data_IF_649798813263
#
_entry.id   IF_649798813263
#
_cell.length_a   1.000
_cell.length_b   1.000
_cell.length_c   1.000
_cell.angle_alpha   90.00
_cell.angle_beta   90.00
_cell.angle_gamma   90.00
#
_symmetry.space_group_name_H-M   'P 1'
#
loop_
_entity.id
_entity.type
_entity.pdbx_description
1 polymer ?
#
# COMPACT_ATOMS: atom_id res chain seq x y z
N UNK A 1 27.59 -9.23 -1.21
CA UNK A 1 27.02 -8.13 -1.03
C UNK A 1 25.74 -8.57 -2.65
N UNK A 2 24.38 -8.85 -1.84
CA UNK A 2 23.39 -9.20 -3.13
C UNK A 2 22.44 -8.17 -3.09
N UNK A 3 23.01 -8.07 -4.61
CA UNK A 3 22.36 -7.31 -5.31
C UNK A 3 20.81 -6.97 -5.76
N UNK A 4 19.94 -5.95 -5.55
CA UNK A 4 18.54 -5.82 -5.23
C UNK A 4 17.55 -6.40 -6.65
N UNK A 5 17.42 -7.21 -7.25
CA UNK A 5 17.04 -7.90 -8.63
C UNK A 5 16.36 -9.48 -8.10
N UNK A 6 16.53 -9.99 -6.62
CA UNK A 6 15.59 -10.84 -6.25
C UNK A 6 14.24 -10.85 -5.48
N UNK A 7 13.56 -11.53 -6.39
CA UNK A 7 11.96 -11.55 -5.24
C UNK A 7 12.81 -11.97 -4.38
N UNK A 8 11.52 -11.09 -2.84
CA UNK A 8 11.55 -11.38 -1.57
C UNK A 8 10.46 -11.95 -1.13
N UNK A 9 10.79 -12.53 -0.01
CA UNK A 9 9.81 -13.43 0.71
C UNK A 9 9.70 -13.05 1.66
N UNK A 10 9.19 -13.86 2.89
CA UNK A 10 9.21 -13.64 3.84
C UNK A 10 9.82 -14.70 4.43
N UNK A 11 10.59 -14.22 5.46
CA UNK A 11 12.12 -15.77 5.72
C UNK A 11 12.30 -15.85 7.07
N UNK A 12 12.57 -16.32 7.60
CA UNK A 12 12.64 -16.80 9.33
C UNK A 12 13.79 -15.47 9.43
N UNK A 13 13.44 -14.78 10.11
CA UNK A 13 14.34 -13.60 10.69
C UNK A 13 14.54 -12.26 10.21
N UNK A 14 13.44 -12.51 9.06
CA UNK A 14 13.90 -11.23 7.55
C UNK A 14 12.73 -11.43 6.83
N UNK A 15 11.56 -10.42 7.88
CA UNK A 15 10.24 -10.31 6.92
C UNK A 15 10.15 -9.28 5.70
N UNK A 16 9.51 -9.33 5.01
CA UNK A 16 9.25 -8.54 4.20
C UNK A 16 8.97 -6.93 4.44
N UNK A 17 8.20 -6.69 6.07
CA UNK A 17 7.48 -5.80 6.27
C UNK A 17 9.05 -4.64 7.02
N UNK A 18 9.97 -6.14 7.85
CA UNK A 18 10.90 -5.22 8.41
C UNK A 18 11.54 -4.39 7.38
N UNK A 19 12.27 -5.06 6.34
CA UNK A 19 12.80 -4.20 5.05
C UNK A 19 12.05 -3.06 4.55
N UNK A 20 10.81 -3.45 4.19
CA UNK A 20 10.01 -1.95 3.82
C UNK A 20 10.21 -0.94 4.91
N UNK A 21 10.24 -1.20 5.77
CA UNK A 21 10.11 -0.22 6.90
C UNK A 21 11.68 0.50 6.59
N UNK A 22 13.28 -0.39 7.11
CA UNK A 22 14.08 0.29 6.39
C UNK A 22 14.22 0.63 4.75
N UNK A 23 13.47 0.46 3.97
CA UNK A 23 13.58 1.36 2.83
C UNK A 23 12.89 2.52 3.01
N UNK A 24 11.97 2.82 3.43
CA UNK A 24 11.06 3.90 3.76
C UNK A 24 11.48 4.98 4.74
N UNK A 25 12.38 4.59 5.58
CA UNK A 25 13.24 5.56 6.59
C UNK A 25 13.83 6.82 6.21
N UNK A 26 14.44 6.80 4.90
CA UNK A 26 15.11 8.09 4.39
C UNK A 26 14.56 8.25 2.86
N UNK A 27 13.08 8.01 3.02
CA UNK A 27 12.13 8.46 1.89
C UNK A 27 11.81 9.81 1.57
N UNK A 28 11.60 10.65 0.53
CA UNK A 28 11.04 11.80 0.49
C UNK A 28 9.67 11.68 -0.01
N UNK A 29 9.80 10.84 -1.04
CA UNK A 29 8.94 11.38 -2.11
C UNK A 29 8.31 9.37 -2.82
N UNK A 30 7.32 9.18 -2.60
CA UNK A 30 6.65 7.65 -2.35
C UNK A 30 6.22 7.41 -3.54
N UNK A 31 6.14 7.18 -4.24
CA UNK A 31 5.51 6.47 -5.15
C UNK A 31 5.30 4.66 -5.10
N UNK A 32 4.08 4.50 -5.45
CA UNK A 32 3.49 3.19 -4.93
C UNK A 32 2.82 2.60 -5.89
N UNK A 33 3.19 1.54 -6.51
CA UNK A 33 1.94 0.72 -7.67
C UNK A 33 1.62 -0.38 -6.59
N UNK A 34 0.61 -0.80 -6.60
CA UNK A 34 0.27 -2.34 -5.75
C UNK A 34 -1.40 -2.87 -6.67
N UNK A 35 -1.28 -4.18 -6.61
CA UNK A 35 -2.19 -4.68 -6.85
C UNK A 35 -3.43 -4.64 -5.79
N UNK A 36 -3.17 -4.87 -5.02
CA UNK A 36 -4.21 -4.61 -3.47
C UNK A 36 -3.55 -4.13 -1.96
N UNK A 37 -3.88 -3.76 -1.26
CA UNK A 37 -3.37 -3.21 -0.26
C UNK A 37 -4.69 -2.96 0.89
N UNK A 38 -4.32 -4.07 2.13
CA UNK A 38 -5.05 -4.57 3.32
C UNK A 38 -5.26 -2.90 4.12
N UNK A 39 -6.01 -2.68 5.28
CA UNK A 39 -6.15 -1.60 6.16
C UNK A 39 -5.01 -2.28 7.01
N UNK A 40 -4.99 -3.87 7.34
CA UNK A 40 -4.11 -4.74 8.54
C UNK A 40 -2.49 -4.12 8.18
N UNK A 41 -2.48 -4.11 6.72
CA UNK A 41 -1.20 -4.01 6.40
C UNK A 41 -1.07 -2.29 6.32
N UNK A 42 -1.63 -1.64 6.40
CA UNK A 42 -1.18 -0.03 6.48
C UNK A 42 -1.12 0.55 8.30
N UNK A 43 -1.72 -0.70 8.83
CA UNK A 43 -1.63 -0.50 10.35
C UNK A 43 -0.40 -0.56 11.00
N UNK A 44 0.40 -1.59 10.37
CA UNK A 44 1.94 -1.83 10.42
C UNK A 44 3.31 -0.91 9.90
N UNK A 45 2.53 0.04 8.47
CA UNK A 45 3.37 1.18 7.93
C UNK A 45 3.09 1.90 8.26
N UNK A 46 1.90 3.01 9.10
CA UNK A 46 1.72 4.05 8.77
C UNK A 46 2.80 4.69 9.57
N UNK A 47 3.50 4.26 11.07
CA UNK A 47 4.66 4.96 10.82
C UNK A 47 5.97 5.28 10.35
N UNK A 48 5.41 4.63 9.19
CA UNK A 48 6.91 4.32 8.48
C UNK A 48 6.50 5.61 7.54
N UNK A 49 5.47 5.40 7.09
CA UNK A 49 5.20 6.71 6.51
C UNK A 49 4.48 8.54 6.84
N UNK A 50 4.83 8.68 8.03
CA UNK A 50 4.84 9.47 8.74
C UNK A 50 5.96 11.50 8.47
N UNK A 51 7.16 10.39 8.41
CA UNK A 51 8.55 11.50 7.71
C UNK A 51 8.44 11.53 6.43
N UNK A 52 7.62 11.16 5.21
CA UNK A 52 7.52 11.41 3.94
C UNK A 52 6.25 12.05 4.09
N UNK A 53 7.22 13.14 2.84
CA UNK A 53 6.55 14.50 2.22
C UNK A 53 5.53 14.28 1.54
N UNK A 54 5.30 13.82 0.51
CA UNK A 54 4.49 13.07 -0.49
C UNK A 54 4.45 11.49 -0.44
N UNK A 55 3.29 10.75 -0.71
CA UNK A 55 2.63 9.60 -1.11
C UNK A 55 1.91 9.64 -2.03
N UNK A 56 2.38 9.02 -3.40
CA UNK A 56 1.36 8.85 -4.50
C UNK A 56 1.10 7.25 -4.66
N UNK A 57 -0.18 7.29 -4.68
CA UNK A 57 -0.89 5.03 -4.62
C UNK A 57 -1.38 5.13 -5.33
N UNK A 58 -1.32 4.30 -6.23
CA UNK A 58 -2.07 3.90 -7.66
C UNK A 58 -2.64 2.10 -7.12
N UNK A 59 -3.80 1.87 -6.62
CA UNK A 59 -3.61 0.53 -6.35
C UNK A 59 -5.07 -0.02 -6.99
N UNK A 60 -4.08 -1.17 -8.21
CA UNK A 60 -4.68 -1.75 -9.05
C UNK A 60 -6.58 -2.65 -9.06
N UNK A 61 -6.26 -2.90 -8.19
CA UNK A 61 -7.47 -3.48 -7.72
C UNK A 61 -7.65 -3.93 -6.45
N UNK A 62 -8.75 -3.24 -6.30
CA UNK A 62 -10.13 -2.89 -5.02
C UNK A 62 -10.40 -3.83 -4.66
N UNK A 63 -10.50 -5.45 -5.32
CA UNK A 63 -11.19 -6.63 -4.76
C UNK A 63 -10.96 -6.27 -3.12
N UNK A 64 -11.92 -6.13 -2.56
CA UNK A 64 -12.25 -6.80 -1.10
C UNK A 64 -12.52 -5.04 0.00
N UNK A 65 -12.61 -3.85 -0.65
CA UNK A 65 -12.99 -2.50 -0.10
C UNK A 65 -13.83 -3.01 -0.24
N UNK A 66 -14.88 -2.28 1.04
CA UNK A 66 -16.13 -2.15 1.36
C UNK A 66 -16.33 -0.37 0.56
N UNK A 67 -17.36 -0.12 0.13
CA UNK A 67 -18.48 0.93 -0.52
C UNK A 67 -17.50 2.10 0.65
N UNK A 68 -17.96 1.98 1.87
CA UNK A 68 -17.70 3.02 2.96
C UNK A 68 -16.18 3.14 2.99
N UNK A 69 -15.12 2.30 2.89
CA UNK A 69 -13.61 2.63 2.80
C UNK A 69 -13.55 3.11 1.44
N UNK A 70 -13.98 2.72 0.53
CA UNK A 70 -13.53 3.36 -1.02
C UNK A 70 -13.92 5.30 -0.97
N UNK A 71 -15.09 5.22 -0.37
CA UNK A 71 -15.54 6.51 0.13
C UNK A 71 -14.32 7.49 1.09
N UNK A 72 -13.55 7.14 1.43
CA UNK A 72 -12.88 7.51 2.38
C UNK A 72 -11.70 7.57 1.69
N UNK A 73 -10.93 7.12 0.32
CA UNK A 73 -10.52 7.07 -0.80
C UNK A 73 -10.72 8.27 -1.90
N UNK A 74 -11.85 8.39 -2.40
CA UNK A 74 -12.93 9.01 -3.50
C UNK A 74 -14.25 9.48 -2.42
N UNK A 75 -14.09 10.45 -1.62
CA UNK A 75 -16.00 11.06 -1.30
C UNK A 75 -16.79 11.50 -2.44
N UNK A 76 -16.32 11.37 -3.53
CA UNK A 76 -17.72 11.42 -4.43
C UNK A 76 -17.72 10.21 -5.46
N UNK A 77 -16.91 9.41 -4.68
CA UNK A 77 -17.60 7.96 -5.76
C UNK A 77 -18.81 7.49 -5.32
N UNK A 78 -19.66 7.06 -6.26
CA UNK A 78 -20.89 6.78 -6.50
C UNK A 78 -20.94 5.26 -5.97
N UNK A 79 -22.01 4.89 -5.10
CA UNK A 79 -22.33 3.43 -5.52
C UNK A 79 -22.42 2.48 -6.74
N UNK A 80 -22.96 3.20 -7.55
CA UNK A 80 -22.81 2.67 -8.82
C UNK A 80 -21.80 2.14 -9.84
N UNK A 81 -21.36 3.36 -9.64
CA UNK A 81 -19.75 3.59 -9.89
C UNK A 81 -18.55 2.69 -9.62
N UNK A 82 -18.97 2.46 -7.87
CA UNK A 82 -18.25 1.20 -7.35
C UNK A 82 -18.34 0.06 -7.54
N UNK A 83 -20.04 -0.22 -7.73
CA UNK A 83 -20.35 -1.99 -8.45
C UNK A 83 -19.96 -1.63 -9.43
N UNK A 84 -19.92 -1.33 -10.17
CA UNK A 84 -19.24 -1.36 -11.96
C UNK A 84 -18.11 -1.91 -11.63
N UNK A 85 -17.52 -1.72 -10.86
CA UNK A 85 -15.71 -1.62 -11.21
C UNK A 85 -14.96 -2.64 -10.08
N UNK A 86 -16.55 -3.49 -9.68
CA UNK A 86 -16.12 -4.99 -8.87
C UNK A 86 -15.73 -5.77 -9.19
N UNK A 87 -15.88 -6.26 -10.87
CA UNK A 87 -16.26 -6.98 -11.70
C UNK A 87 -14.57 -7.86 -11.93
#
# INVERSE_FOLDING_TARGET
>A
MQTGLTFFTNEQGSSLLDRFKKTLKDVRYFDILVGYFRSSGFFHLYKSFEDIEQIDAIVYNLYNLTYEEAKIVDSDLSKEEFEKHKL
#
